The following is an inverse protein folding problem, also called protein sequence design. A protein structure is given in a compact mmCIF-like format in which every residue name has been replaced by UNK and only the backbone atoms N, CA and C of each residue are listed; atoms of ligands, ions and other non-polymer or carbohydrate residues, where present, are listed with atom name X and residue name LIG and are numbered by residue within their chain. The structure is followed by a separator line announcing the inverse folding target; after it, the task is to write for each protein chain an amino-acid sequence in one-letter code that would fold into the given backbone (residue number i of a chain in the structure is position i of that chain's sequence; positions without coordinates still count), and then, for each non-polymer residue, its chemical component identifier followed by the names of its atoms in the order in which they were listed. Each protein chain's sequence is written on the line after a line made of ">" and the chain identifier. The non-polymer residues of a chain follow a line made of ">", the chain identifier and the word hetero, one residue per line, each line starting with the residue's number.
data_IF_493368963912
#
_entry.id   IF_493368963912
#
_cell.length_a   1.000
_cell.length_b   1.000
_cell.length_c   1.000
_cell.angle_alpha   90.00
_cell.angle_beta   90.00
_cell.angle_gamma   90.00
#
_symmetry.space_group_name_H-M   'P 1'
#
loop_
_entity.id
_entity.type
_entity.pdbx_description
1 polymer ?
#
# COMPACT_ATOMS: atom_id res chain seq x y z
N UNK A 1 21.59 16.17 39.13
CA UNK A 1 22.45 15.08 38.72
C UNK A 1 21.06 13.47 38.96
N UNK A 2 20.00 12.86 37.78
CA UNK A 2 19.19 12.59 38.13
C UNK A 2 19.80 11.08 36.54
N UNK A 3 20.19 9.94 37.15
CA UNK A 3 20.16 8.71 36.19
C UNK A 3 18.24 8.24 36.44
N UNK A 4 18.58 8.35 35.22
CA UNK A 4 16.97 6.91 34.42
C UNK A 4 18.23 6.52 33.30
N UNK A 5 18.44 5.21 33.31
CA UNK A 5 17.48 4.08 33.11
C UNK A 5 17.45 3.43 32.10
N UNK A 6 18.74 2.68 31.63
CA UNK A 6 18.53 1.28 30.74
C UNK A 6 17.47 0.78 30.34
N UNK A 7 17.39 0.48 29.17
CA UNK A 7 16.76 -0.84 28.16
C UNK A 7 16.10 -0.55 26.97
N UNK A 8 16.74 -0.66 26.38
CA UNK A 8 16.56 -1.96 25.16
C UNK A 8 17.51 -2.02 24.03
N UNK A 9 18.92 -2.99 24.05
CA UNK A 9 19.26 -3.85 23.36
C UNK A 9 18.06 -4.84 23.04
N UNK A 10 17.60 -4.34 21.72
CA UNK A 10 16.43 -5.49 21.16
C UNK A 10 16.80 -5.71 19.75
N UNK A 11 17.16 -6.72 19.09
CA UNK A 11 17.48 -7.27 18.20
C UNK A 11 16.38 -7.05 17.13
N UNK A 12 17.08 -6.56 15.73
CA UNK A 12 16.22 -6.78 14.26
C UNK A 12 15.30 -5.48 14.10
N UNK A 13 16.30 -3.77 14.07
CA UNK A 13 15.73 -2.77 13.33
C UNK A 13 15.29 -3.32 12.15
N UNK A 14 14.09 -3.45 11.97
CA UNK A 14 13.29 -2.99 10.63
C UNK A 14 13.17 -1.91 11.00
N UNK A 15 13.06 -0.63 9.64
CA UNK A 15 13.30 0.81 9.79
C UNK A 15 11.87 0.90 10.44
N UNK A 16 11.82 2.50 10.33
CA UNK A 16 10.06 3.44 11.38
C UNK A 16 9.51 3.15 10.23
N UNK A 17 8.27 2.74 10.71
CA UNK A 17 6.89 2.71 9.92
C UNK A 17 6.83 3.59 8.54
N UNK A 18 7.13 4.50 8.57
CA UNK A 18 7.53 6.08 8.03
C UNK A 18 8.35 4.79 6.32
N UNK A 19 9.65 4.54 6.72
CA UNK A 19 10.84 3.83 5.71
C UNK A 19 10.17 2.72 5.63
N UNK A 20 9.18 1.48 5.96
CA UNK A 20 8.41 0.23 5.77
C UNK A 20 7.68 0.89 4.42
N UNK A 21 6.97 1.53 4.84
CA UNK A 21 5.77 2.27 3.92
C UNK A 21 6.21 2.81 2.81
N UNK A 22 7.75 3.60 2.60
CA UNK A 22 8.29 3.98 1.72
C UNK A 22 8.91 3.21 0.73
N UNK A 23 9.21 2.41 1.26
CA UNK A 23 10.23 0.82 1.09
C UNK A 23 9.04 -0.38 -0.02
N UNK A 24 8.02 -0.22 1.05
CA UNK A 24 6.96 -1.31 0.30
C UNK A 24 6.55 -0.75 -0.60
N UNK A 25 6.24 1.06 -1.50
CA UNK A 25 6.32 1.64 -2.32
C UNK A 25 7.53 1.59 -3.10
N UNK A 26 7.83 1.91 -3.42
CA UNK A 26 9.45 1.64 -3.78
C UNK A 26 9.11 -0.29 -4.41
N UNK A 27 9.50 -0.92 -3.64
CA UNK A 27 9.66 -2.35 -4.30
C UNK A 27 8.33 -2.68 -5.06
N UNK A 28 7.32 -1.96 -4.77
CA UNK A 28 5.88 -2.38 -5.60
C UNK A 28 6.29 -1.94 -7.15
N UNK A 29 6.92 -0.69 -7.21
CA UNK A 29 7.38 0.25 -8.38
C UNK A 29 8.12 -0.46 -8.77
N UNK A 30 9.25 -1.10 -8.37
CA UNK A 30 10.75 -1.83 -8.83
C UNK A 30 9.56 -3.28 -9.94
N UNK A 31 8.93 -3.79 -9.09
CA UNK A 31 8.11 -4.97 -9.39
C UNK A 31 7.34 -5.14 -11.34
N UNK A 32 7.17 -3.76 -11.52
CA UNK A 32 6.49 -3.20 -12.35
C UNK A 32 7.11 -2.99 -14.00
N UNK A 33 8.85 -3.80 -13.72
CA UNK A 33 9.84 -3.64 -14.58
C UNK A 33 9.90 -2.15 -15.69
N UNK A 34 9.39 -1.20 -14.81
CA UNK A 34 9.16 0.28 -15.50
C UNK A 34 10.17 1.00 -14.67
N UNK A 35 10.57 2.51 -14.61
CA UNK A 35 11.31 3.21 -14.48
C UNK A 35 9.94 3.93 -13.23
N UNK A 36 10.49 4.20 -12.15
CA UNK A 36 9.32 4.85 -11.01
C UNK A 36 9.47 6.34 -11.71
N UNK A 37 8.12 7.01 -11.51
CA UNK A 37 7.59 8.37 -11.96
C UNK A 37 8.68 9.62 -10.96
N UNK A 38 9.42 10.83 -11.49
CA UNK A 38 9.90 11.15 -10.63
C UNK A 38 8.57 12.00 -9.54
N UNK A 39 7.59 12.37 -9.38
CA UNK A 39 6.91 12.16 -8.90
C UNK A 39 6.34 11.42 -7.78
N UNK A 40 6.63 10.14 -7.90
CA UNK A 40 6.49 9.48 -6.87
C UNK A 40 7.42 9.49 -5.57
N UNK A 41 8.66 9.66 -6.37
CA UNK A 41 10.07 10.04 -5.61
C UNK A 41 9.52 11.58 -4.65
N UNK A 42 9.09 12.07 -5.43
CA UNK A 42 8.56 13.54 -4.42
C UNK A 42 8.09 13.45 -3.82
N UNK A 43 6.93 12.86 -3.40
CA UNK A 43 6.11 12.06 -2.78
C UNK A 43 6.57 10.79 -1.66
N UNK A 44 7.62 10.71 -2.04
CA UNK A 44 7.95 9.27 -0.74
C UNK A 44 8.76 10.18 -0.05
N UNK A 45 9.82 11.46 -0.52
CA UNK A 45 10.41 12.29 0.21
C UNK A 45 9.39 13.02 0.61
N UNK A 46 8.28 13.36 0.65
CA UNK A 46 7.57 14.69 1.27
C UNK A 46 6.66 14.11 2.19
N UNK A 47 6.89 12.38 2.29
CA UNK A 47 5.98 11.29 3.12
C UNK A 47 4.36 11.22 2.75
N UNK A 48 4.79 11.47 1.44
CA UNK A 48 2.98 11.18 1.07
C UNK A 48 2.62 9.72 0.54
N UNK A 49 3.30 8.69 1.34
CA UNK A 49 2.90 7.27 0.60
C UNK A 49 2.03 6.14 0.47
N UNK A 50 0.56 7.01 1.22
CA UNK A 50 -0.51 6.00 0.74
C UNK A 50 -1.13 7.14 -0.90
N UNK A 51 -0.61 8.49 -0.75
CA UNK A 51 -1.12 9.08 -2.37
C UNK A 51 -0.32 8.64 -3.51
N UNK A 52 1.02 7.77 -3.18
CA UNK A 52 1.78 7.28 -4.03
C UNK A 52 1.60 5.58 -4.34
N UNK A 53 1.19 5.10 -3.06
CA UNK A 53 0.22 4.04 -3.15
C UNK A 53 -1.10 4.03 -4.05
N UNK A 54 -1.78 5.26 -4.41
CA UNK A 54 -2.92 5.57 -4.83
C UNK A 54 -2.13 5.75 -6.41
N UNK A 55 -0.82 6.43 -6.94
CA UNK A 55 -0.30 6.27 -7.86
C UNK A 55 -0.36 4.51 -8.59
N UNK A 56 0.42 4.30 -8.06
CA UNK A 56 0.80 3.04 -8.19
C UNK A 56 -0.81 2.03 -8.24
N UNK A 57 -1.69 2.25 -7.75
CA UNK A 57 -2.93 1.35 -8.09
C UNK A 57 -3.80 1.64 -9.50
N UNK A 58 -3.55 3.30 -9.67
CA UNK A 58 -4.20 3.62 -11.33
C UNK A 58 -3.10 3.28 -12.24
N UNK A 59 -1.66 2.97 -11.65
CA UNK A 59 -0.87 2.58 -12.93
C UNK A 59 -1.02 0.87 -13.16
N UNK A 60 -1.43 -0.01 -12.28
CA UNK A 60 -1.61 -1.21 -12.10
C UNK A 60 -2.99 -1.95 -13.10
N UNK A 61 -3.81 -0.97 -12.07
CA UNK A 61 -5.58 -1.33 -12.35
C UNK A 61 -5.78 -0.30 -13.75
N UNK A 62 -5.55 0.73 -13.84
CA UNK A 62 -5.89 1.56 -14.88
C UNK A 62 -6.82 2.49 -14.05
N UNK A 63 -7.23 3.73 -14.97
CA UNK A 63 -8.18 4.77 -14.17
C UNK A 63 -9.44 4.24 -14.29
N UNK A 64 -9.73 4.03 -15.68
CA UNK A 64 -10.62 3.34 -16.09
C UNK A 64 -11.90 2.18 -15.45
N UNK A 65 -10.55 0.97 -15.00
CA UNK A 65 -11.30 0.04 -14.28
C UNK A 65 -11.47 0.15 -12.80
N UNK A 66 -10.14 1.46 -11.75
CA UNK A 66 -10.72 1.67 -10.40
C UNK A 66 -11.43 2.91 -10.47
N UNK A 67 -12.86 2.21 -9.98
CA UNK A 67 -13.92 3.34 -9.50
C UNK A 67 -13.79 3.79 -8.14
N UNK A 68 -13.15 3.63 -7.10
CA UNK A 68 -12.48 4.15 -6.20
C UNK A 68 -12.17 3.28 -5.11
N UNK A 69 -11.85 3.72 -3.86
CA UNK A 69 -10.77 3.22 -2.77
C UNK A 69 -11.48 3.47 -1.78
N UNK A 70 -12.11 2.22 -0.80
CA UNK A 70 -12.15 2.34 0.36
C UNK A 70 -11.69 1.74 1.46
N UNK A 71 -11.74 2.45 2.62
CA UNK A 71 -10.55 2.46 3.72
C UNK A 71 -11.93 1.73 4.96
N UNK A 72 -10.95 1.14 5.58
CA UNK A 72 -11.52 0.40 7.22
C UNK A 72 -10.58 0.25 7.66
N UNK A 73 -10.74 0.76 9.40
CA UNK A 73 -9.92 0.87 10.56
C UNK A 73 -10.53 -0.29 11.44
N UNK A 74 -9.94 -1.13 12.24
CA UNK A 74 -10.72 -1.60 13.54
C UNK A 74 -10.09 -0.30 14.64
N UNK A 75 -11.07 -0.04 15.62
CA UNK A 75 -10.74 1.22 16.20
C UNK A 75 -9.94 0.44 18.08
N UNK A 76 -9.57 -0.58 17.61
CA UNK A 76 -8.65 -1.15 18.49
C UNK A 76 -7.36 -1.93 18.44
N UNK A 77 -6.13 -1.50 17.18
CA UNK A 77 -5.56 -1.35 16.82
C UNK A 77 -5.74 -2.67 15.97
N UNK A 78 -6.25 -3.29 15.49
CA UNK A 78 -6.23 -4.50 14.85
C UNK A 78 -6.38 -3.67 13.06
N UNK A 79 -5.95 -5.17 12.21
CA UNK A 79 -5.09 -4.41 10.64
C UNK A 79 -5.91 -3.42 10.21
N UNK A 80 -5.52 -2.48 9.62
CA UNK A 80 -5.69 -2.03 8.35
C UNK A 80 -6.12 -2.44 7.21
N UNK A 81 -7.56 -1.90 6.84
CA UNK A 81 -8.24 -2.84 5.38
C UNK A 81 -8.07 -2.13 4.25
N UNK A 82 -7.67 -2.22 3.64
CA UNK A 82 -7.92 -1.56 1.95
C UNK A 82 -8.71 -2.27 1.09
N UNK A 83 -9.29 -1.64 0.55
CA UNK A 83 -10.48 -2.45 -0.74
C UNK A 83 -10.40 -1.48 -2.04
N UNK A 84 -10.33 -1.91 -3.15
CA UNK A 84 -10.06 -1.55 -4.67
C UNK A 84 -11.80 -1.92 -4.88
N UNK A 85 -12.29 -0.52 -5.72
CA UNK A 85 -13.56 -1.05 -6.27
C UNK A 85 -13.18 -0.96 -7.79
N UNK A 86 -13.59 -2.18 -8.40
CA UNK A 86 -13.14 -2.16 -9.65
C UNK A 86 -13.85 -2.26 -10.74
N UNK A 87 -14.07 -1.81 -12.05
CA UNK A 87 -14.98 -2.09 -13.41
C UNK A 87 -15.00 -3.63 -13.35
N UNK A 88 -15.82 -4.21 -13.67
CA UNK A 88 -15.96 -5.87 -14.23
C UNK A 88 -15.67 -5.28 -15.54
N UNK A 89 -14.51 -6.53 -16.34
CA UNK A 89 -14.62 -6.10 -17.85
C UNK A 89 -15.65 -6.23 -19.15
N UNK A 90 -16.35 -7.38 -18.22
CA UNK A 90 -17.61 -8.08 -18.88
C UNK A 90 -19.41 -6.86 -18.72
N UNK A 91 -19.04 -5.61 -18.24
CA UNK A 91 -19.70 -4.59 -17.98
C UNK A 91 -21.02 -5.48 -17.17
N UNK A 92 -20.65 -6.11 -16.34
CA UNK A 92 -21.57 -7.04 -15.10
C UNK A 92 -22.06 -5.96 -13.81
N UNK A 93 -21.19 -5.24 -13.66
CA UNK A 93 -20.91 -4.77 -12.39
C UNK A 93 -19.80 -4.12 -11.39
N UNK A 94 -19.38 -4.01 -10.21
CA UNK A 94 -18.57 -4.09 -9.46
C UNK A 94 -18.03 -5.09 -8.71
N UNK A 95 -16.61 -5.08 -8.94
CA UNK A 95 -16.30 -6.03 -7.77
C UNK A 95 -15.26 -5.18 -7.04
N UNK A 96 -15.00 -6.00 -5.91
CA UNK A 96 -14.12 -5.63 -4.73
C UNK A 96 -12.40 -6.52 -5.22
N UNK A 97 -11.71 -6.17 -4.52
CA UNK A 97 -10.62 -6.25 -4.32
C UNK A 97 -9.81 -6.14 -2.73
N UNK A 98 -9.83 -6.79 -1.90
CA UNK A 98 -9.41 -6.17 -0.28
C UNK A 98 -7.86 -6.99 0.14
N UNK A 99 -7.31 -6.34 1.16
CA UNK A 99 -6.52 -7.12 1.59
C UNK A 99 -6.08 -6.02 3.05
N UNK A 100 -5.62 -7.06 3.92
CA UNK A 100 -5.45 -5.96 5.19
C UNK A 100 -3.91 -6.08 5.70
N UNK A 101 -3.29 -5.52 6.78
CA UNK A 101 -1.90 -5.36 7.16
C UNK A 101 -1.55 -4.87 8.80
N UNK A 102 -1.58 -5.60 9.64
CA UNK A 102 -1.39 -5.24 11.09
C UNK A 102 -1.63 -3.86 11.58
N UNK A 103 -0.30 -2.63 10.80
CA UNK A 103 0.39 -2.07 11.53
C UNK A 103 0.39 -0.59 10.74
N UNK A 104 0.26 -0.78 9.11
CA UNK A 104 0.21 -0.10 7.86
C UNK A 104 -1.02 -0.57 7.20
N UNK A 105 -1.73 0.75 6.51
CA UNK A 105 -2.84 0.89 5.56
C UNK A 105 -2.21 1.23 4.28
N UNK A 106 -0.95 1.99 3.83
CA UNK A 106 -0.16 1.62 2.83
C UNK A 106 -0.02 0.34 2.01
N UNK A 107 0.80 -0.50 3.03
CA UNK A 107 1.04 -2.15 3.20
C UNK A 107 -0.50 -3.01 2.84
N UNK A 108 -1.47 -2.77 3.26
CA UNK A 108 -2.59 -3.25 3.12
C UNK A 108 -2.67 -2.80 1.50
N UNK A 109 -2.96 -1.40 1.20
CA UNK A 109 -3.42 -0.81 -0.17
C UNK A 109 -2.62 -1.62 -1.47
N UNK A 110 -0.95 -1.61 -1.13
CA UNK A 110 -0.29 -2.13 -2.00
C UNK A 110 -0.54 -3.81 -2.08
N UNK A 111 -0.85 -4.25 -1.36
CA UNK A 111 -1.42 -6.07 -1.29
C UNK A 111 -2.29 -6.12 -2.20
N UNK A 112 -3.33 -5.55 -1.62
CA UNK A 112 -5.07 -5.06 -2.36
C UNK A 112 -4.09 -5.02 -3.74
N UNK A 113 -3.10 -4.11 -4.46
CA UNK A 113 -3.24 -3.98 -5.70
C UNK A 113 -2.55 -4.76 -6.52
N UNK A 114 -1.65 -5.86 -5.76
CA UNK A 114 -0.79 -7.13 -6.28
C UNK A 114 -2.04 -8.22 -6.15
N UNK A 115 -2.54 -8.53 -5.20
CA UNK A 115 -3.60 -9.41 -5.10
C UNK A 115 -4.46 -9.00 -6.60
N UNK A 116 -5.49 -7.75 -7.02
CA UNK A 116 -5.43 -7.78 -8.44
C UNK A 116 -4.93 -7.95 -9.56
N UNK A 117 -3.38 -7.51 -9.44
CA UNK A 117 -2.82 -7.83 -10.80
C UNK A 117 -2.56 -9.85 -10.46
N UNK A 118 -2.44 -10.00 -9.64
CA UNK A 118 -2.49 -11.67 -9.66
C UNK A 118 -3.63 -12.36 -10.35
N UNK A 119 -4.92 -12.02 -9.85
CA UNK A 119 -5.94 -12.23 -10.26
C UNK A 119 -6.53 -12.66 -11.71
N UNK A 120 -5.94 -10.76 -12.49
CA UNK A 120 -5.63 -10.76 -13.75
C UNK A 120 -4.83 -12.21 -14.54
N UNK A 121 -4.12 -11.96 -13.72
CA UNK A 121 -2.53 -13.03 -14.28
C UNK A 121 -3.12 -14.56 -14.74
N UNK A 122 -4.51 -14.96 -13.81
CA UNK A 122 -4.67 -16.24 -13.33
C UNK A 122 -5.88 -16.21 -14.60
N UNK A 123 -6.42 -15.32 -15.33
CA UNK A 123 -7.90 -15.44 -16.13
C UNK A 123 -7.37 -15.52 -17.53
#
# INVERSE_FOLDING_TARGET
>A
MIASGIGASGLGLEGSPEEQDARAVRQAWAQLAAPMPLQIEERLATRQFFDAALDLAHRVVGQERLHGFRLSFTSLGGPYAATLILAEPDGGGLGEVGAEHETSLVQALVAAIFRWAREQSAS
#
